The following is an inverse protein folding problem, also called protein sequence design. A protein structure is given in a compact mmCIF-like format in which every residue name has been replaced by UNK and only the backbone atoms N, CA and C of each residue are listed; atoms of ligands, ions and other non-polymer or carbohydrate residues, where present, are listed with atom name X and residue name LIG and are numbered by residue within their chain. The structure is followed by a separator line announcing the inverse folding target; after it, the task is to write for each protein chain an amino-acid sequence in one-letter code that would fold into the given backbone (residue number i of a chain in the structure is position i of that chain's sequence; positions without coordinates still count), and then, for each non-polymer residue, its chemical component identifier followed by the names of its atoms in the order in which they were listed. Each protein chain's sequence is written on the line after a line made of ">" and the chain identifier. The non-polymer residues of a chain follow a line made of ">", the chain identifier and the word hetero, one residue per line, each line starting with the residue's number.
data_IF_752059425256
#
_entry.id   IF_752059425256
#
_cell.length_a   1.000
_cell.length_b   1.000
_cell.length_c   1.000
_cell.angle_alpha   90.00
_cell.angle_beta   90.00
_cell.angle_gamma   90.00
#
_symmetry.space_group_name_H-M   'P 1'
#
loop_
_entity.id
_entity.type
_entity.pdbx_description
1 polymer ?
#
# COMPACT_ATOMS: atom_id res chain seq x y z
N UNK A 1 -4.67 5.51 35.39
CA UNK A 1 -4.65 4.84 36.62
C UNK A 1 -5.65 5.26 37.42
N UNK A 2 -6.52 5.95 37.66
CA UNK A 2 -7.71 5.58 39.23
C UNK A 2 -8.63 4.79 38.74
N UNK A 3 -8.57 4.37 37.71
CA UNK A 3 -9.89 3.15 37.21
C UNK A 3 -11.22 4.13 37.12
N UNK A 4 -11.03 4.85 36.78
CA UNK A 4 -12.57 5.34 36.97
C UNK A 4 -12.76 5.43 35.00
N UNK A 5 -11.91 5.16 34.07
CA UNK A 5 -11.76 5.34 32.30
C UNK A 5 -12.00 3.69 32.30
N UNK A 6 -13.16 2.66 32.31
CA UNK A 6 -12.91 1.27 32.12
C UNK A 6 -12.19 0.82 31.11
N UNK A 7 -13.18 1.71 29.50
CA UNK A 7 -12.72 1.92 28.37
C UNK A 7 -12.25 2.93 28.22
N UNK A 8 -11.48 2.61 27.06
CA UNK A 8 -10.41 3.73 26.41
C UNK A 8 -10.48 3.16 24.96
N UNK A 9 -10.60 4.17 24.17
CA UNK A 9 -10.63 4.00 22.59
C UNK A 9 -9.64 5.73 22.36
N UNK A 10 -8.33 4.83 21.31
CA UNK A 10 -7.28 5.63 21.38
C UNK A 10 -6.68 5.15 19.29
N UNK A 11 -5.54 6.20 19.31
CA UNK A 11 -4.38 5.55 18.60
C UNK A 11 -3.55 5.14 18.95
N UNK A 12 -2.60 4.64 17.94
CA UNK A 12 -1.49 4.23 18.30
C UNK A 12 -0.85 4.24 19.97
N UNK A 13 -0.55 5.63 20.44
CA UNK A 13 -0.46 5.63 21.85
C UNK A 13 -1.24 5.23 22.80
N UNK A 14 -2.52 5.00 22.91
CA UNK A 14 -3.27 4.63 23.74
C UNK A 14 -2.75 3.07 23.92
N UNK A 15 -1.88 2.39 23.78
CA UNK A 15 -1.35 0.87 23.81
C UNK A 15 0.05 1.43 25.07
N UNK A 16 0.29 2.41 25.59
CA UNK A 16 1.12 2.36 26.49
C UNK A 16 0.34 3.44 27.55
N UNK A 17 -0.51 2.96 27.72
CA UNK A 17 -1.40 3.96 28.83
C UNK A 17 -0.96 2.93 30.02
N UNK A 18 -1.08 3.50 31.58
CA UNK A 18 -0.55 2.63 32.40
C UNK A 18 -1.85 2.02 32.61
N UNK A 19 -2.52 0.87 32.45
CA UNK A 19 -3.61 0.31 33.45
C UNK A 19 -3.54 -0.64 34.21
N UNK A 20 -4.41 -0.42 35.81
CA UNK A 20 -3.88 -0.92 36.80
C UNK A 20 -4.45 -2.49 36.28
N UNK A 21 -5.29 -3.15 35.84
CA UNK A 21 -5.82 -4.31 35.58
C UNK A 21 -6.32 -4.71 34.37
N UNK A 22 -5.71 -4.80 33.37
CA UNK A 22 -6.08 -4.80 31.61
C UNK A 22 -6.77 -6.44 31.10
N UNK A 23 -7.93 -5.88 31.41
CA UNK A 23 -9.21 -7.10 30.70
C UNK A 23 -8.95 -7.38 29.44
N UNK A 24 -8.96 -6.63 28.99
CA UNK A 24 -8.93 -7.01 26.84
C UNK A 24 -8.36 -5.68 26.06
N UNK A 25 -7.41 -5.79 24.99
CA UNK A 25 -7.09 -5.08 23.91
C UNK A 25 -7.71 -5.98 22.56
N UNK A 26 -8.24 -4.30 21.93
CA UNK A 26 -8.66 -4.61 20.93
C UNK A 26 -8.19 -3.90 19.83
N UNK A 27 -7.38 -4.24 19.26
CA UNK A 27 -7.16 -3.93 17.83
C UNK A 27 -8.11 -4.33 16.20
N UNK A 28 -8.54 -2.85 15.90
CA UNK A 28 -9.51 -3.16 15.31
C UNK A 28 -8.89 -2.44 13.26
N UNK A 29 -9.57 -3.20 12.70
CA UNK A 29 -8.51 -3.43 11.48
C UNK A 29 -7.20 -3.41 11.16
N UNK A 30 -6.55 -4.91 11.77
CA UNK A 30 -5.48 -5.06 12.35
C UNK A 30 -4.12 -4.86 11.33
N UNK A 31 -4.66 -5.13 9.96
CA UNK A 31 -4.14 -5.10 8.89
C UNK A 31 -3.56 -3.39 8.35
N UNK A 32 -3.96 -2.71 9.41
CA UNK A 32 -3.99 -1.00 8.85
C UNK A 32 -2.75 -0.89 8.62
N UNK A 33 -1.70 -0.54 7.70
CA UNK A 33 -0.50 -0.36 7.78
C UNK A 33 -0.17 1.32 8.91
N UNK A 34 -0.74 2.27 9.39
CA UNK A 34 -0.55 3.32 10.16
C UNK A 34 -0.51 2.69 11.86
N UNK A 35 -0.45 1.42 11.85
CA UNK A 35 -0.05 0.88 13.45
C UNK A 35 1.41 0.62 12.89
N UNK A 36 2.24 0.81 11.94
CA UNK A 36 3.56 0.72 11.95
C UNK A 36 3.80 2.65 12.63
N UNK A 37 4.83 2.88 13.57
CA UNK A 37 5.17 3.74 13.45
C UNK A 37 6.50 4.24 13.07
N UNK A 38 6.93 5.06 12.34
CA UNK A 38 7.69 5.42 10.76
C UNK A 38 8.86 6.43 11.52
N UNK A 39 8.35 7.39 12.62
CA UNK A 39 9.39 8.36 12.90
C UNK A 39 9.83 8.10 14.73
N UNK A 40 10.50 8.71 15.32
CA UNK A 40 11.22 7.89 16.40
C UNK A 40 11.39 6.79 17.12
N UNK A 41 10.81 6.04 17.80
CA UNK A 41 10.89 4.51 17.78
C UNK A 41 10.21 3.94 16.61
N UNK A 42 10.86 3.27 15.87
CA UNK A 42 10.34 2.38 14.88
C UNK A 42 9.58 1.67 15.51
N UNK A 43 8.08 1.29 15.32
CA UNK A 43 7.57 0.27 15.97
C UNK A 43 6.41 -0.42 15.25
N UNK A 44 5.53 -1.89 15.30
CA UNK A 44 3.90 -1.97 14.96
C UNK A 44 3.10 -1.97 15.89
N UNK A 45 2.55 -1.39 16.42
CA UNK A 45 1.41 -1.02 17.36
C UNK A 45 0.51 -2.10 17.33
N UNK A 46 0.25 -2.97 16.58
CA UNK A 46 -0.09 -4.51 16.33
C UNK A 46 0.22 -5.16 17.24
N UNK A 47 1.83 -5.33 16.60
CA UNK A 47 2.68 -6.56 17.27
C UNK A 47 2.96 -6.22 18.56
N UNK A 48 2.99 -5.11 19.22
CA UNK A 48 3.66 -4.93 20.15
C UNK A 48 2.30 -4.53 21.42
N UNK A 49 0.79 -4.89 20.80
CA UNK A 49 -0.50 -4.99 21.43
C UNK A 49 -0.45 -6.67 21.49
N UNK A 50 0.07 -7.35 20.88
CA UNK A 50 0.33 -8.74 20.98
C UNK A 50 1.08 -8.85 22.12
N UNK A 51 2.45 -8.20 22.39
CA UNK A 51 3.11 -8.65 23.22
C UNK A 51 2.71 -8.15 24.61
N UNK A 52 2.09 -7.37 24.57
CA UNK A 52 1.41 -6.31 25.81
C UNK A 52 0.41 -6.98 26.52
N UNK A 53 -0.18 -8.05 25.78
CA UNK A 53 -1.15 -8.76 26.10
C UNK A 53 -0.63 -9.85 27.11
N UNK A 54 0.30 -10.22 26.03
CA UNK A 54 0.98 -11.43 26.66
C UNK A 54 1.35 -11.61 27.75
N UNK A 55 1.97 -10.10 28.01
CA UNK A 55 2.79 -9.76 29.67
C UNK A 55 1.65 -9.49 30.83
N UNK A 56 0.82 -9.21 30.01
CA UNK A 56 -0.70 -8.78 31.11
C UNK A 56 -1.09 -9.74 31.52
N UNK A 57 -1.21 -11.09 30.61
CA UNK A 57 -2.03 -12.45 30.44
C UNK A 57 -3.45 -11.91 30.10
N UNK A 58 -3.67 -11.05 29.17
CA UNK A 58 -4.69 -10.19 29.05
C UNK A 58 -5.29 -11.02 27.39
N UNK A 59 -6.57 -11.70 27.22
CA UNK A 59 -6.91 -11.44 25.71
C UNK A 59 -6.43 -10.41 24.61
N UNK A 60 -6.40 -10.56 23.76
CA UNK A 60 -6.24 -9.58 22.75
C UNK A 60 -7.30 -10.16 21.27
N UNK A 61 -7.78 -9.44 20.48
CA UNK A 61 -8.66 -9.45 19.43
C UNK A 61 -7.96 -8.69 18.42
N UNK A 62 -7.63 -9.70 17.25
CA UNK A 62 -7.18 -8.38 15.99
C UNK A 62 -8.73 -8.80 15.39
N UNK A 63 -9.17 -7.41 14.91
CA UNK A 63 -10.57 -7.79 13.81
C UNK A 63 -9.99 -7.21 12.54
N UNK A 64 -10.30 -7.75 11.48
CA UNK A 64 -10.28 -7.50 10.36
C UNK A 64 -11.40 -8.35 9.23
N UNK A 65 -12.11 -7.47 8.27
CA UNK A 65 -11.97 -8.10 7.42
C UNK A 65 -11.48 -8.24 6.11
N UNK A 66 -9.78 -7.93 6.27
CA UNK A 66 -9.08 -8.65 5.19
C UNK A 66 -7.78 -8.45 6.22
N UNK A 67 -7.47 -8.95 6.87
CA UNK A 67 -6.36 -9.66 7.59
C UNK A 67 -5.60 -9.75 7.18
N UNK A 68 -4.21 -9.50 7.76
CA UNK A 68 -2.70 -9.30 7.14
C UNK A 68 -2.23 -11.00 6.78
N UNK A 69 -1.28 -11.00 6.24
CA UNK A 69 -1.02 -12.26 5.98
C UNK A 69 -0.40 -12.71 7.38
N UNK A 70 0.80 -11.93 7.79
CA UNK A 70 0.49 -12.76 8.73
C UNK A 70 -0.02 -13.13 10.03
N UNK A 71 -0.89 -12.52 10.11
CA UNK A 71 -1.80 -12.51 10.99
C UNK A 71 -2.48 -13.55 10.68
N UNK A 72 -3.00 -13.91 9.60
CA UNK A 72 -3.42 -15.15 8.91
C UNK A 72 -3.12 -16.21 9.15
N UNK A 73 -1.49 -16.45 8.90
CA UNK A 73 -0.76 -17.43 8.75
C UNK A 73 -0.10 -17.92 10.45
N UNK A 74 -0.80 -17.27 11.28
CA UNK A 74 -1.06 -17.07 12.76
C UNK A 74 -2.35 -18.07 13.29
N UNK A 75 -3.08 -17.80 12.82
CA UNK A 75 -4.14 -18.34 12.60
C UNK A 75 -4.29 -19.52 12.26
N UNK A 76 -3.85 -19.89 11.09
CA UNK A 76 -3.50 -21.25 10.39
C UNK A 76 -2.85 -22.12 10.83
N UNK A 77 -1.90 -21.39 11.55
CA UNK A 77 -0.82 -22.38 11.51
C UNK A 77 -0.99 -22.44 13.48
N UNK A 78 -2.37 -22.17 13.82
CA UNK A 78 -2.94 -22.72 15.58
C UNK A 78 -2.03 -21.85 16.48
N UNK A 79 -1.41 -20.63 16.28
CA UNK A 79 -0.82 -19.70 16.89
C UNK A 79 -2.01 -19.15 17.83
N UNK A 80 -2.71 -18.44 16.96
CA UNK A 80 -4.12 -17.74 16.98
C UNK A 80 -5.64 -18.55 17.19
N UNK A 81 -6.27 -18.40 17.84
CA UNK A 81 -7.64 -18.54 17.72
C UNK A 81 -8.15 -17.69 16.68
N UNK A 82 -9.08 -18.68 15.54
CA UNK A 82 -9.72 -17.92 14.51
C UNK A 82 -11.08 -17.73 14.50
N UNK A 83 -11.54 -16.80 14.54
CA UNK A 83 -13.05 -16.18 14.55
C UNK A 83 -13.75 -15.65 13.38
N UNK A 84 -14.43 -16.63 12.74
CA UNK A 84 -15.19 -15.74 11.76
C UNK A 84 -16.43 -15.49 11.94
N UNK A 85 -16.82 -13.82 11.01
CA UNK A 85 -18.41 -13.79 10.85
C UNK A 85 -18.57 -14.14 9.76
N UNK A 86 -19.27 -14.90 9.05
CA UNK A 86 -19.84 -15.12 7.87
C UNK A 86 -20.65 -14.34 7.19
N UNK A 87 -21.18 -13.64 7.75
CA UNK A 87 -22.07 -12.79 7.17
C UNK A 87 -21.85 -11.32 7.53
N UNK A 88 -22.08 -10.23 6.88
CA UNK A 88 -22.88 -8.87 7.42
C UNK A 88 -23.66 -8.22 8.30
N UNK A 89 -23.56 -7.78 9.05
CA UNK A 89 -25.08 -7.47 10.10
C UNK A 89 -26.26 -7.10 9.07
N UNK A 90 -27.60 -7.47 9.54
CA UNK A 90 -28.76 -6.83 8.76
C UNK A 90 -28.66 -7.27 7.55
N UNK A 91 -29.46 -6.26 6.54
CA UNK A 91 -29.73 -6.40 4.76
C UNK A 91 -28.80 -6.59 3.79
N UNK A 92 -27.40 -6.01 4.39
CA UNK A 92 -26.47 -4.96 3.34
C UNK A 92 -26.00 -6.35 3.06
N UNK A 93 -25.53 -6.25 1.79
CA UNK A 93 -24.42 -7.45 0.72
C UNK A 93 -23.39 -6.84 0.80
N UNK A 94 -22.85 -7.68 -0.16
CA UNK A 94 -21.50 -7.67 -0.79
C UNK A 94 -22.29 -6.88 -2.25
N UNK A 95 -21.22 -5.77 -2.71
CA UNK A 95 -21.68 -5.38 -4.01
C UNK A 95 -21.02 -6.14 -5.22
N UNK A 96 -22.25 -6.14 -6.05
CA UNK A 96 -21.93 -6.64 -7.57
C UNK A 96 -20.49 -6.13 -8.12
N UNK A 97 -19.37 -6.80 -8.33
CA UNK A 97 -18.14 -6.28 -8.91
C UNK A 97 -17.91 -6.31 -9.93
N UNK A 98 -17.45 -5.47 -11.43
CA UNK A 98 -17.81 -5.43 -12.74
C UNK A 98 -16.40 -4.77 -12.83
N UNK A 99 -15.62 -5.69 -14.39
CA UNK A 99 -14.87 -5.07 -14.22
C UNK A 99 -14.65 -4.35 -15.69
N UNK A 100 -14.06 -2.91 -16.07
CA UNK A 100 -13.35 -2.68 -17.41
C UNK A 100 -12.17 -2.91 -17.46
N UNK A 101 -12.12 -3.63 -18.53
CA UNK A 101 -10.27 -4.01 -19.30
C UNK A 101 -10.23 -2.68 -20.23
N UNK A 102 -9.06 -2.11 -20.02
CA UNK A 102 -8.99 -0.96 -20.40
C UNK A 102 -8.26 -0.68 -21.62
N UNK A 103 -7.82 -1.86 -22.00
CA UNK A 103 -7.28 -2.12 -23.40
C UNK A 103 -8.38 -2.61 -24.66
N UNK A 104 -9.29 -2.54 -23.95
CA UNK A 104 -10.21 -3.17 -25.08
C UNK A 104 -11.60 -1.56 -24.89
N UNK A 105 -12.19 -1.42 -23.63
CA UNK A 105 -13.38 -0.74 -23.11
C UNK A 105 -12.89 0.67 -22.61
N UNK A 106 -11.43 1.24 -22.67
CA UNK A 106 -10.79 2.01 -21.95
C UNK A 106 -11.55 3.78 -22.47
N UNK A 107 -11.20 4.85 -21.55
CA UNK A 107 -11.85 6.21 -21.78
C UNK A 107 -11.08 6.55 -23.38
N UNK A 108 -12.00 7.54 -24.09
CA UNK A 108 -11.03 7.96 -25.00
C UNK A 108 -8.91 9.04 -24.69
N UNK A 109 -8.90 8.95 -25.45
CA UNK A 109 -7.61 9.48 -25.15
C UNK A 109 -7.87 11.02 -24.29
N UNK A 110 -7.12 11.24 -23.15
CA UNK A 110 -6.98 12.56 -22.28
C UNK A 110 -8.24 12.02 -21.20
N UNK A 111 -8.55 11.34 -21.14
CA UNK A 111 -9.82 10.60 -20.30
C UNK A 111 -9.53 9.67 -19.73
N UNK A 112 -10.50 9.86 -18.65
CA UNK A 112 -10.16 8.90 -16.84
C UNK A 112 -11.47 7.62 -17.05
N UNK A 113 -12.50 8.74 -16.83
CA UNK A 113 -13.43 7.36 -17.00
C UNK A 113 -14.09 6.89 -18.15
N UNK A 114 -14.34 5.34 -18.02
CA UNK A 114 -14.60 4.74 -19.65
C UNK A 114 -16.50 4.82 -19.26
N UNK A 115 -16.95 4.82 -20.69
CA UNK A 115 -18.20 5.36 -20.81
C UNK A 115 -18.96 4.01 -20.17
N UNK A 116 -18.86 2.93 -19.32
CA UNK A 116 -19.79 2.55 -18.22
C UNK A 116 -19.26 2.66 -17.14
N UNK A 117 -18.14 3.35 -16.99
CA UNK A 117 -18.41 4.15 -15.33
C UNK A 117 -19.10 5.61 -15.46
N UNK A 118 -18.73 6.05 -17.01
CA UNK A 118 -19.95 7.90 -17.23
C UNK A 118 -21.41 6.72 -16.86
N UNK A 119 -21.87 5.47 -17.48
CA UNK A 119 -23.25 5.63 -17.54
C UNK A 119 -23.62 5.02 -15.86
N UNK A 120 -23.16 4.31 -15.18
CA UNK A 120 -23.14 4.01 -14.26
C UNK A 120 -23.32 5.18 -13.12
N UNK A 121 -23.01 6.49 -13.33
CA UNK A 121 -22.74 6.98 -11.75
C UNK A 121 -24.10 8.13 -12.78
N UNK A 122 -24.52 8.21 -13.68
CA UNK A 122 -25.96 8.99 -14.43
C UNK A 122 -26.58 7.72 -13.81
N UNK A 123 -27.18 6.71 -14.15
CA UNK A 123 -27.92 5.78 -12.99
C UNK A 123 -28.09 5.83 -12.08
N UNK A 124 -26.96 6.32 -11.31
CA UNK A 124 -27.32 6.30 -9.91
C UNK A 124 -28.03 7.49 -9.30
N UNK A 125 -27.59 8.71 -9.94
CA UNK A 125 -27.92 10.28 -10.50
C UNK A 125 -29.48 10.36 -10.08
N UNK A 126 -30.02 9.66 -11.21
CA UNK A 126 -31.02 9.40 -11.97
C UNK A 126 -32.27 8.59 -10.70
N UNK A 127 -31.37 7.56 -9.99
CA UNK A 127 -32.19 7.15 -8.34
C UNK A 127 -31.88 8.13 -7.47
N UNK A 128 -31.78 9.02 -7.68
CA UNK A 128 -31.44 10.03 -6.07
C UNK A 128 -29.74 9.05 -5.49
N UNK A 129 -29.63 8.28 -5.57
CA UNK A 129 -28.60 8.11 -5.22
C UNK A 129 -27.07 8.51 -5.01
N UNK A 130 -26.36 8.10 -4.57
CA UNK A 130 -24.86 8.75 -4.74
C UNK A 130 -23.80 7.40 -5.24
N UNK A 131 -22.66 8.13 -5.89
CA UNK A 131 -21.79 7.58 -6.60
C UNK A 131 -20.17 8.02 -6.05
N UNK A 132 -19.46 7.61 -6.05
CA UNK A 132 -17.73 7.63 -5.80
C UNK A 132 -16.93 6.93 -6.56
N UNK A 133 -16.13 7.97 -6.80
CA UNK A 133 -14.81 8.19 -8.28
C UNK A 133 -14.20 7.41 -6.50
N UNK A 134 -13.26 6.44 -6.82
CA UNK A 134 -11.82 6.18 -6.02
C UNK A 134 -10.77 5.74 -6.26
N UNK A 135 -9.76 6.68 -6.59
CA UNK A 135 -8.50 6.20 -6.90
C UNK A 135 -7.53 6.00 -5.56
N UNK A 136 -6.71 4.60 -6.32
CA UNK A 136 -5.76 4.08 -5.42
C UNK A 136 -4.44 4.95 -5.41
N UNK A 137 -4.31 6.05 -4.75
CA UNK A 137 -3.15 7.13 -4.94
C UNK A 137 -2.40 7.02 -3.41
N UNK A 138 -1.71 5.91 -3.30
CA UNK A 138 -0.16 6.06 -2.65
C UNK A 138 0.86 6.18 -3.45
N UNK A 139 2.04 7.22 -3.66
CA UNK A 139 3.09 6.84 -4.06
C UNK A 139 3.54 7.96 -5.03
N UNK A 140 4.34 8.31 -4.94
CA UNK A 140 4.94 9.69 -6.15
C UNK A 140 5.34 9.36 -7.10
N UNK A 141 5.76 8.02 -6.93
CA UNK A 141 6.55 7.44 -8.53
C UNK A 141 5.45 7.40 -9.20
N UNK A 142 5.05 8.03 -10.49
CA UNK A 142 4.45 7.59 -11.99
C UNK A 142 5.08 6.21 -12.67
N UNK A 143 4.70 5.57 -12.07
CA UNK A 143 4.80 4.33 -13.17
C UNK A 143 4.80 4.61 -14.38
N UNK A 144 5.33 4.02 -15.57
CA UNK A 144 5.18 4.46 -16.90
C UNK A 144 4.58 3.27 -17.70
N UNK A 145 3.37 3.64 -18.74
CA UNK A 145 2.47 2.77 -18.95
C UNK A 145 2.44 3.27 -20.60
N UNK A 146 2.44 2.26 -21.65
CA UNK A 146 2.11 2.85 -22.78
C UNK A 146 0.44 3.05 -22.91
N UNK A 147 -0.70 4.08 -22.85
CA UNK A 147 -1.65 4.21 -23.09
C UNK A 147 -2.28 3.08 -24.65
N UNK A 148 -1.94 3.12 -25.47
CA UNK A 148 -2.32 2.46 -26.78
C UNK A 148 -2.32 1.17 -26.30
N UNK A 149 -1.67 0.11 -25.97
CA UNK A 149 -1.57 -1.36 -25.41
C UNK A 149 -1.32 -1.63 -23.91
N UNK A 150 -1.26 -0.84 -22.95
CA UNK A 150 -1.31 -0.77 -21.42
C UNK A 150 0.40 -1.36 -21.52
N UNK A 151 1.56 -1.51 -22.18
CA UNK A 151 2.80 -2.01 -21.76
C UNK A 151 2.89 -1.10 -20.52
N UNK A 152 4.02 -2.40 -19.93
CA UNK A 152 4.30 -1.56 -18.75
C UNK A 152 5.70 -2.09 -18.67
N UNK A 153 6.62 -1.11 -18.23
CA UNK A 153 8.02 -1.33 -18.30
C UNK A 153 8.71 -1.91 -17.05
N UNK A 154 9.25 -3.51 -17.19
CA UNK A 154 9.71 -4.02 -16.18
C UNK A 154 11.08 -3.90 -16.01
N UNK A 155 11.26 -4.08 -14.92
CA UNK A 155 13.37 -3.73 -14.43
C UNK A 155 13.52 -5.57 -15.13
N UNK A 156 14.57 -5.04 -16.22
CA UNK A 156 14.95 -6.84 -16.56
C UNK A 156 15.90 -7.88 -15.44
N UNK A 157 16.36 -7.02 -14.32
CA UNK A 157 17.06 -7.48 -13.00
C UNK A 157 15.98 -8.06 -11.75
N UNK A 158 15.05 -7.40 -11.67
CA UNK A 158 13.72 -7.83 -10.71
C UNK A 158 12.45 -7.91 -10.56
N UNK A 159 12.38 -7.75 -12.37
CA UNK A 159 10.63 -7.84 -12.64
C UNK A 159 9.83 -6.26 -11.92
N UNK A 160 10.44 -5.79 -11.20
CA UNK A 160 9.85 -4.57 -10.44
C UNK A 160 9.48 -3.51 -11.84
N UNK A 161 8.27 -2.71 -11.43
CA UNK A 161 8.01 -1.82 -12.62
C UNK A 161 9.11 -0.42 -12.24
N UNK A 162 9.39 -0.05 -13.45
CA UNK A 162 10.52 1.28 -13.81
C UNK A 162 9.54 2.85 -13.56
N UNK A 163 10.01 3.27 -13.28
CA UNK A 163 9.56 5.28 -13.07
C UNK A 163 10.34 5.59 -13.87
N UNK A 164 9.58 6.51 -14.37
CA UNK A 164 9.99 7.39 -15.08
C UNK A 164 10.19 9.08 -14.15
N UNK A 165 11.31 9.19 -14.20
CA UNK A 165 12.28 10.25 -14.21
C UNK A 165 12.62 11.31 -15.16
N UNK A 166 11.43 12.82 -15.16
CA UNK A 166 11.30 13.23 -16.26
C UNK A 166 11.84 14.54 -16.30
N UNK A 167 12.68 14.61 -15.22
CA UNK A 167 14.14 15.35 -15.66
C UNK A 167 14.92 14.50 -15.87
N UNK A 168 15.41 13.43 -16.05
CA UNK A 168 16.30 12.58 -16.69
C UNK A 168 16.07 12.15 -18.33
N UNK A 169 14.82 11.82 -18.56
CA UNK A 169 14.44 10.86 -19.43
C UNK A 169 14.59 9.40 -19.13
N UNK A 170 14.71 9.15 -18.39
CA UNK A 170 15.20 8.28 -17.91
C UNK A 170 13.89 7.13 -16.94
N UNK A 171 14.32 5.57 -17.30
CA UNK A 171 13.47 4.49 -16.49
C UNK A 171 14.45 4.28 -15.41
N UNK A 172 13.80 4.28 -14.04
CA UNK A 172 14.72 3.80 -12.88
C UNK A 172 13.86 2.71 -12.58
N UNK A 173 14.56 1.67 -11.76
CA UNK A 173 14.16 0.46 -10.72
C UNK A 173 14.59 0.85 -9.39
N UNK A 174 13.31 1.30 -8.85
CA UNK A 174 13.55 1.63 -7.54
C UNK A 174 14.06 0.23 -6.17
N UNK A 175 13.83 -0.86 -7.06
CA UNK A 175 13.96 -1.69 -6.14
C UNK A 175 15.60 -2.47 -6.00
N UNK A 176 16.73 -2.25 -7.17
CA UNK A 176 18.06 -2.86 -7.71
C UNK A 176 18.68 -1.31 -8.07
N UNK A 177 18.00 -0.18 -8.84
CA UNK A 177 18.69 0.67 -8.57
C UNK A 177 19.29 0.82 -10.31
N UNK A 178 18.53 -0.46 -11.36
CA UNK A 178 18.85 -0.24 -12.56
C UNK A 178 18.24 0.73 -13.21
N UNK A 179 19.17 1.28 -14.53
CA UNK A 179 18.63 2.98 -15.20
C UNK A 179 18.70 2.53 -16.82
N UNK A 180 17.48 2.88 -17.28
CA UNK A 180 17.44 2.66 -18.80
C UNK A 180 16.89 3.98 -19.27
N UNK A 181 17.50 4.31 -20.64
CA UNK A 181 16.56 5.88 -21.48
C UNK A 181 15.32 5.15 -21.19
N UNK A 182 14.66 6.10 -21.61
CA UNK A 182 13.36 6.23 -21.99
C UNK A 182 12.69 6.12 -23.33
N UNK A 183 12.21 5.02 -23.82
CA UNK A 183 11.92 5.03 -25.38
C UNK A 183 11.13 6.20 -25.87
N UNK A 184 11.48 6.80 -27.11
CA UNK A 184 10.85 7.41 -27.98
C UNK A 184 9.45 6.55 -28.10
N UNK A 185 9.63 5.39 -28.96
CA UNK A 185 8.06 4.48 -29.07
C UNK A 185 8.21 3.18 -27.97
N UNK A 186 6.65 2.77 -27.84
CA UNK A 186 6.42 1.71 -27.04
C UNK A 186 7.09 0.16 -27.65
N UNK A 187 7.87 -0.35 -27.09
CA UNK A 187 8.16 -1.70 -27.49
C UNK A 187 7.41 -2.42 -27.67
N UNK A 188 5.98 -2.31 -27.30
CA UNK A 188 5.24 -3.59 -27.47
C UNK A 188 4.54 -3.40 -29.11
N UNK A 189 3.76 -2.11 -29.17
CA UNK A 189 2.87 -1.90 -30.16
C UNK A 189 3.78 -0.69 -31.16
N UNK A 190 4.48 -0.31 -30.66
CA UNK A 190 5.71 0.69 -31.60
C UNK A 190 4.51 2.22 -31.69
N UNK A 191 3.97 1.94 -30.94
CA UNK A 191 3.37 3.36 -31.22
C UNK A 191 3.92 5.03 -30.63
N UNK A 192 4.32 6.04 -31.08
CA UNK A 192 4.61 6.92 -30.73
C UNK A 192 3.93 8.18 -29.57
N UNK A 193 4.74 8.19 -28.92
CA UNK A 193 3.85 9.78 -27.71
C UNK A 193 3.00 9.01 -26.72
N UNK A 194 2.74 7.91 -26.64
CA UNK A 194 2.37 6.71 -25.80
C UNK A 194 2.47 6.84 -24.20
N UNK A 195 3.52 6.89 -24.41
CA UNK A 195 4.29 6.33 -22.55
C UNK A 195 3.76 7.54 -21.93
N UNK A 196 2.90 7.58 -20.54
CA UNK A 196 2.53 7.92 -19.73
C UNK A 196 2.91 7.66 -18.04
N UNK A 197 2.60 8.58 -17.66
CA UNK A 197 2.21 8.26 -15.94
C UNK A 197 1.15 7.57 -15.53
N UNK A 198 1.05 6.36 -15.20
CA UNK A 198 -0.67 5.86 -14.15
C UNK A 198 -0.91 7.11 -13.65
N UNK A 199 -2.49 6.00 -14.08
CA UNK A 199 -3.14 7.21 -13.06
C UNK A 199 -3.28 8.77 -12.94
N UNK A 200 -5.05 9.21 -13.28
CA UNK A 200 -4.89 10.73 -12.89
C UNK A 200 -4.27 11.23 -11.34
N UNK A 201 -4.18 12.59 -11.67
CA UNK A 201 -4.40 13.35 -10.49
C UNK A 201 -5.88 13.60 -9.76
N UNK A 202 -6.05 13.52 -8.41
CA UNK A 202 -7.70 13.85 -7.96
C UNK A 202 -8.23 15.25 -8.46
N UNK A 203 -7.53 16.00 -9.06
CA UNK A 203 -7.61 17.30 -9.31
C UNK A 203 -8.67 17.42 -10.71
N UNK A 204 -7.27 16.37 -11.74
CA UNK A 204 -7.70 15.97 -13.36
C UNK A 204 -8.95 15.30 -12.95
N UNK A 205 -8.93 14.60 -12.36
CA UNK A 205 -10.48 13.69 -11.97
C UNK A 205 -11.69 14.65 -11.68
N UNK A 206 -11.54 15.03 -11.31
CA UNK A 206 -12.48 16.11 -10.91
C UNK A 206 -12.98 17.21 -11.89
N UNK A 207 -12.02 17.41 -12.36
CA UNK A 207 -11.68 18.46 -13.86
C UNK A 207 -12.30 17.31 -15.14
N UNK A 208 -12.76 16.37 -14.87
CA UNK A 208 -13.29 15.80 -15.76
C UNK A 208 -14.53 15.35 -15.53
N UNK A 209 -15.00 15.10 -14.08
CA UNK A 209 -16.15 15.24 -13.47
C UNK A 209 -16.80 16.61 -13.55
N UNK A 210 -16.37 17.58 -13.70
CA UNK A 210 -16.84 19.03 -14.23
C UNK A 210 -17.75 19.03 -15.19
N UNK A 211 -17.00 18.65 -16.31
CA UNK A 211 -17.18 18.88 -17.60
C UNK A 211 -17.90 17.60 -18.10
N UNK A 212 -18.16 16.84 -17.98
CA UNK A 212 -18.61 15.42 -18.17
C UNK A 212 -20.33 15.29 -16.86
N UNK A 213 -20.37 16.07 -15.96
CA UNK A 213 -21.18 16.39 -15.48
C UNK A 213 -21.46 17.53 -14.97
N UNK A 214 -21.76 18.49 -15.55
CA UNK A 214 -21.99 19.75 -14.96
C UNK A 214 -23.17 20.05 -14.04
N UNK A 215 -23.83 19.54 -13.99
CA UNK A 215 -24.86 19.96 -12.97
C UNK A 215 -24.84 18.61 -11.93
N UNK A 216 -23.71 18.15 -11.61
CA UNK A 216 -23.69 17.33 -10.46
C UNK A 216 -23.12 17.97 -9.07
N UNK A 217 -23.58 17.37 -8.08
CA UNK A 217 -22.94 17.73 -6.94
C UNK A 217 -21.56 17.50 -6.14
N UNK A 218 -20.85 17.96 -6.62
CA UNK A 218 -19.89 17.02 -6.60
C UNK A 218 -18.53 17.22 -4.98
N UNK A 219 -18.29 15.93 -4.41
CA UNK A 219 -17.43 16.49 -3.18
C UNK A 219 -15.66 15.60 -3.79
N UNK A 220 -15.22 17.02 -3.28
CA UNK A 220 -13.67 16.24 -3.53
C UNK A 220 -12.68 15.77 -2.14
N UNK A 221 -12.73 14.66 -1.85
CA UNK A 221 -11.71 14.62 -0.92
C UNK A 221 -10.54 14.12 -0.66
N UNK A 222 -9.41 14.90 -0.10
CA UNK A 222 -8.26 14.87 -0.61
C UNK A 222 -7.38 15.08 1.00
N UNK A 223 -6.18 13.88 0.96
CA UNK A 223 -5.69 14.74 2.14
C UNK A 223 -5.29 16.37 2.29
N UNK A 224 -5.17 16.97 1.53
CA UNK A 224 -5.13 18.53 1.43
C UNK A 224 -6.15 19.50 1.43
N UNK A 225 -7.20 18.76 1.63
CA UNK A 225 -8.76 19.49 1.72
C UNK A 225 -8.00 21.00 3.11
N UNK A 226 -8.60 21.84 1.88
CA UNK A 226 -8.37 22.84 2.87
C UNK A 226 -9.08 23.65 4.27
N UNK A 227 -9.08 24.09 5.71
CA UNK A 227 -10.07 24.14 6.75
C UNK A 227 -10.12 22.99 7.89
N UNK A 228 -8.56 21.71 7.59
CA UNK A 228 -8.49 21.13 8.88
C UNK A 228 -9.50 19.91 9.31
N UNK A 229 -9.63 19.34 10.50
CA UNK A 229 -10.74 18.31 10.32
C UNK A 229 -12.32 18.14 10.51
N UNK A 230 -12.02 19.93 11.10
CA UNK A 230 -13.54 20.07 11.24
C UNK A 230 -14.42 20.13 9.98
N UNK A 231 -13.17 21.01 9.14
CA UNK A 231 -14.39 20.65 7.80
C UNK A 231 -14.36 19.97 7.46
N UNK A 232 -13.35 18.68 7.25
CA UNK A 232 -13.30 17.91 6.93
C UNK A 232 -14.42 16.53 7.80
N UNK A 233 -14.87 16.91 8.76
CA UNK A 233 -15.81 16.19 9.55
C UNK A 233 -17.33 17.06 8.91
N UNK A 234 -17.57 18.10 8.32
CA UNK A 234 -18.91 18.63 8.45
C UNK A 234 -19.31 18.38 7.11
N UNK A 235 -18.36 17.73 5.95
CA UNK A 235 -17.84 17.54 4.30
C UNK A 235 -18.92 16.09 4.36
N UNK A 236 -18.19 15.48 5.29
CA UNK A 236 -18.18 14.08 5.45
C UNK A 236 -20.02 13.81 5.99
N UNK A 237 -20.39 14.57 6.72
CA UNK A 237 -22.04 14.35 7.18
C UNK A 237 -22.74 14.90 6.60
N UNK A 238 -22.13 16.15 5.88
CA UNK A 238 -23.08 16.37 4.69
C UNK A 238 -23.14 15.33 3.74
N UNK A 239 -22.03 14.14 3.28
CA UNK A 239 -22.40 13.55 2.12
C UNK A 239 -23.14 12.55 2.43
N UNK A 240 -23.02 12.13 3.69
CA UNK A 240 -23.89 10.64 4.28
C UNK A 240 -25.41 11.66 4.26
N UNK A 241 -25.81 12.71 4.57
CA UNK A 241 -26.90 13.28 4.78
C UNK A 241 -27.43 13.27 2.78
N UNK A 242 -26.50 13.43 1.82
CA UNK A 242 -26.97 13.14 0.17
C UNK A 242 -26.98 14.59 -0.06
N UNK A 243 -26.12 15.37 0.63
CA UNK A 243 -25.76 16.48 -0.18
C UNK A 243 -25.24 16.78 -1.34
N UNK A 244 -24.46 15.47 -1.96
CA UNK A 244 -23.95 15.45 -2.78
C UNK A 244 -24.18 14.18 -3.58
N UNK A 245 -23.99 14.25 -5.14
CA UNK A 245 -24.05 12.92 -5.91
C UNK A 245 -23.32 12.24 -6.25
N UNK A 246 -22.12 12.96 -6.11
CA UNK A 246 -20.86 12.47 -6.74
C UNK A 246 -19.85 12.58 -5.58
N UNK A 247 -18.34 11.79 -5.13
CA UNK A 247 -17.79 11.76 -3.91
C UNK A 247 -17.00 11.84 -4.70
N UNK A 248 -15.40 12.31 -5.21
CA UNK A 248 -14.31 11.82 -5.43
C UNK A 248 -13.25 12.08 -4.27
N UNK A 249 -12.39 10.99 -4.28
CA UNK A 249 -11.39 10.38 -3.07
C UNK A 249 -10.28 9.15 -2.81
N UNK A 250 -9.47 9.39 -2.15
CA UNK A 250 -8.41 8.52 -2.05
C UNK A 250 -9.10 7.90 -0.85
N UNK A 251 -7.72 7.18 -0.54
CA UNK A 251 -8.18 6.06 0.83
C UNK A 251 -8.98 6.91 2.45
N UNK A 252 -9.20 7.97 1.92
CA UNK A 252 -10.03 9.00 3.16
C UNK A 252 -11.43 8.26 3.11
N UNK A 253 -11.69 8.16 1.84
CA UNK A 253 -13.54 7.92 1.99
C UNK A 253 -13.74 6.48 2.22
N UNK A 254 -12.06 5.51 1.40
CA UNK A 254 -12.70 3.87 2.10
C UNK A 254 -12.41 3.59 3.56
N UNK A 255 -12.59 4.48 4.11
CA UNK A 255 -12.57 4.17 5.79
C UNK A 255 -13.24 5.28 7.07
N UNK A 256 -13.75 4.17 7.66
CA UNK A 256 -14.68 4.63 8.90
C UNK A 256 -16.03 5.96 8.60
N UNK A 257 -16.22 5.84 7.30
CA UNK A 257 -17.41 6.92 7.16
C UNK A 257 -18.40 5.79 6.65
N UNK A 258 -19.77 6.27 6.77
CA UNK A 258 -21.03 5.57 6.09
C UNK A 258 -22.12 6.29 5.76
N UNK A 259 -21.91 6.07 4.18
CA UNK A 259 -22.78 6.64 3.18
C UNK A 259 -23.87 5.44 2.74
N UNK A 260 -24.65 6.28 3.45
CA UNK A 260 -26.42 5.35 3.38
C UNK A 260 -26.96 5.26 1.82
N UNK A 261 -26.61 6.95 0.91
CA UNK A 261 -27.03 6.09 -0.41
C UNK A 261 -26.07 6.19 -1.32
N UNK A 262 -24.81 5.77 -0.90
CA UNK A 262 -23.74 5.22 -2.03
C UNK A 262 -24.06 3.65 -2.25
N UNK A 263 -24.35 3.65 -3.37
CA UNK A 263 -24.81 2.60 -4.51
C UNK A 263 -23.72 2.27 -5.39
N UNK A 264 -22.96 3.25 -5.93
CA UNK A 264 -21.83 2.62 -7.03
C UNK A 264 -20.43 3.60 -6.59
N UNK A 265 -19.40 2.61 -6.72
CA UNK A 265 -18.52 2.92 -6.61
C UNK A 265 -17.46 2.30 -7.95
N UNK A 266 -17.06 3.50 -8.39
CA UNK A 266 -15.92 3.26 -9.47
C UNK A 266 -14.09 3.84 -8.79
N UNK A 267 -13.30 2.15 -9.17
CA UNK A 267 -12.09 2.53 -8.90
C UNK A 267 -11.73 2.89 -10.20
N UNK A 268 -10.94 3.72 -10.50
CA UNK A 268 -10.12 4.75 -11.45
C UNK A 268 -9.29 3.77 -12.54
N UNK A 269 -8.62 3.65 -11.33
CA UNK A 269 -7.36 2.73 -12.00
C UNK A 269 -7.00 1.28 -10.91
N UNK A 270 -6.96 0.51 -10.93
CA UNK A 270 -7.25 -0.27 -9.76
C UNK A 270 -5.71 -0.99 -9.67
N UNK A 271 -4.50 -0.42 -10.82
CA UNK A 271 -3.29 -0.85 -11.18
C UNK A 271 -2.25 -0.15 -10.20
N UNK A 272 -2.70 0.88 -9.72
CA UNK A 272 -1.64 1.78 -9.23
C UNK A 272 -0.95 1.81 -8.06
N UNK A 273 -2.18 0.38 -7.49
CA UNK A 273 -0.61 -0.09 -6.28
C UNK A 273 -0.09 -1.24 -6.43
N UNK A 274 -0.20 -1.88 -7.39
CA UNK A 274 0.22 -3.39 -7.53
C UNK A 274 1.99 -3.04 -8.76
N UNK A 275 2.58 -2.14 -8.63
CA UNK A 275 3.55 -2.27 -9.38
C UNK A 275 4.56 -1.45 -8.34
N UNK A 276 4.92 -1.58 -7.28
CA UNK A 276 6.00 -0.64 -6.83
C UNK A 276 7.18 -1.13 -6.53
N UNK A 277 7.33 -2.56 -6.84
CA UNK A 277 8.43 -3.64 -6.12
C UNK A 277 8.33 -3.44 -4.66
N UNK A 278 6.95 -3.35 -4.09
CA UNK A 278 7.08 -3.86 -2.63
C UNK A 278 6.75 -4.93 -2.64
N UNK A 279 7.46 -5.31 -1.22
CA UNK A 279 7.05 -6.96 -1.26
C UNK A 279 5.48 -7.13 -0.75
N UNK A 280 4.77 -6.02 -0.34
CA UNK A 280 3.14 -6.07 0.27
C UNK A 280 2.56 -5.31 -0.79
N UNK A 281 3.02 -4.97 -1.77
CA UNK A 281 1.92 -4.24 -3.10
C UNK A 281 0.50 -4.74 -2.95
N UNK A 282 0.62 -6.16 -3.47
CA UNK A 282 -0.33 -7.04 -3.70
C UNK A 282 -1.41 -7.18 -2.39
N UNK A 283 -0.97 -7.75 -1.70
CA UNK A 283 -1.81 -7.04 -0.08
C UNK A 283 -2.52 -5.80 0.07
N UNK A 284 -1.67 -5.06 0.16
CA UNK A 284 -2.36 -3.55 0.66
C UNK A 284 -3.30 -3.32 -0.83
N UNK A 285 -2.87 -3.79 -1.76
CA UNK A 285 -3.93 -3.41 -3.36
C UNK A 285 -5.19 -4.16 -3.26
N UNK A 286 -5.24 -5.11 -2.56
CA UNK A 286 -6.63 -6.27 -2.34
C UNK A 286 -7.40 -5.58 -1.04
N UNK A 287 -6.71 -5.65 -0.12
CA UNK A 287 -7.50 -4.63 1.38
C UNK A 287 -8.07 -3.54 1.06
N UNK A 288 -7.02 -2.93 0.11
CA UNK A 288 -7.76 -1.15 -0.10
C UNK A 288 -8.69 -1.55 -1.02
N UNK A 289 -8.58 -2.33 -2.12
CA UNK A 289 -9.66 -2.15 -2.95
C UNK A 289 -11.05 -2.90 -2.68
N UNK A 290 -11.06 -3.91 -1.56
CA UNK A 290 -11.81 -4.29 -1.16
C UNK A 290 -12.63 -3.64 -0.18
N UNK A 291 -11.97 -2.93 0.42
CA UNK A 291 -12.78 -1.79 1.22
C UNK A 291 -13.47 -1.04 0.88
N UNK A 292 -12.51 -0.09 -0.16
CA UNK A 292 -13.31 0.79 -1.36
C UNK A 292 -14.47 0.00 -1.79
N UNK A 293 -14.38 -0.61 -2.92
CA UNK A 293 -15.64 -1.67 -3.16
C UNK A 293 -16.97 -1.85 -2.31
N UNK A 294 -16.25 -2.70 -1.36
CA UNK A 294 -17.21 -2.74 0.15
C UNK A 294 -18.00 -1.63 0.71
N UNK A 295 -17.69 -0.37 0.15
CA UNK A 295 -18.66 0.93 0.31
C UNK A 295 -20.13 0.84 -0.10
N UNK A 296 -19.79 0.46 -1.34
CA UNK A 296 -21.36 0.00 -1.67
C UNK A 296 -22.41 -0.59 -1.45
N UNK A 297 -23.33 -0.24 -1.44
CA UNK A 297 -24.35 -0.84 -0.40
C UNK A 297 -24.34 -1.50 0.73
N UNK A 298 -24.18 -0.28 1.59
CA UNK A 298 -24.12 -0.69 2.96
C UNK A 298 -25.58 -0.68 3.59
N UNK A 299 -26.69 -0.26 2.78
CA UNK A 299 -27.78 0.05 3.44
C UNK A 299 -29.05 -1.31 2.52
N UNK A 300 -29.94 -0.98 2.76
CA UNK A 300 -31.05 -2.02 2.20
C UNK A 300 -30.98 -1.62 0.61
N UNK A 301 -29.79 -1.28 -0.27
CA UNK A 301 -29.70 -0.63 -1.42
C UNK A 301 -28.74 -1.67 -2.29
N UNK A 302 -28.80 -2.09 -3.03
CA UNK A 302 -27.96 -3.27 -3.97
C UNK A 302 -26.72 -2.15 -4.16
N UNK A 303 -25.61 -2.56 -3.81
CA UNK A 303 -24.27 -1.86 -4.82
C UNK A 303 -23.57 -2.71 -5.40
N UNK A 304 -22.96 -1.45 -6.41
CA UNK A 304 -22.02 -1.99 -7.59
C UNK A 304 -21.07 -1.13 -7.49
N UNK A 305 -19.67 -1.83 -7.52
CA UNK A 305 -18.54 -1.39 -8.05
C UNK A 305 -18.17 -1.85 -9.42
N UNK A 306 -17.35 -0.69 -9.68
CA UNK A 306 -16.87 -0.87 -10.78
C UNK A 306 -15.01 -0.84 -11.20
N UNK A 307 -14.20 -1.84 -11.48
CA UNK A 307 -12.91 -2.02 -11.18
C UNK A 307 -12.51 -1.45 -12.87
N UNK A 308 -11.63 -0.60 -13.15
CA UNK A 308 -11.00 0.11 -14.15
C UNK A 308 -9.29 -0.45 -14.32
N UNK A 309 -8.78 -1.72 -14.81
CA UNK A 309 -7.77 -2.11 -14.98
C UNK A 309 -7.35 -2.35 -16.22
N UNK A 310 -5.85 -2.19 -16.20
CA UNK A 310 -5.06 -2.77 -17.38
C UNK A 310 -4.84 -4.29 -17.60
N UNK A 311 -5.11 -4.55 -15.91
CA UNK A 311 -4.33 -6.19 -15.60
C UNK A 311 -5.61 -7.07 -15.37
N UNK A 312 -6.79 -7.51 -16.33
CA UNK A 312 -7.72 -7.89 -15.70
C UNK A 312 -7.46 -9.37 -15.45
N UNK A 313 -6.81 -10.22 -15.77
CA UNK A 313 -5.74 -11.16 -15.37
C UNK A 313 -5.03 -10.92 -14.34
N UNK A 314 -4.83 -10.17 -13.12
CA UNK A 314 -4.02 -10.11 -12.03
C UNK A 314 -4.64 -11.08 -11.21
N UNK A 315 -3.55 -11.60 -10.32
CA UNK A 315 -4.58 -12.41 -9.18
C UNK A 315 -5.16 -11.59 -8.01
N UNK A 316 -4.89 -10.61 -7.55
CA UNK A 316 -6.14 -8.92 -7.04
C UNK A 316 -6.76 -9.09 -7.34
N UNK A 317 -7.12 -8.92 -9.04
CA UNK A 317 -8.12 -8.44 -9.76
C UNK A 317 -8.95 -9.78 -9.96
N UNK A 318 -8.86 -10.30 -10.13
CA UNK A 318 -9.53 -12.07 -10.29
C UNK A 318 -9.90 -12.54 -8.67
N UNK A 319 -9.16 -12.40 -8.24
CA UNK A 319 -10.03 -12.65 -6.45
C UNK A 319 -10.99 -11.29 -5.85
N UNK A 320 -11.03 -10.44 -6.37
CA UNK A 320 -11.96 -9.42 -6.09
C UNK A 320 -13.07 -9.55 -7.22
N UNK A 321 -12.99 -10.08 -8.15
CA UNK A 321 -13.76 -10.16 -8.86
C UNK A 321 -15.13 -11.69 -8.74
N UNK A 322 -14.17 -12.55 -8.21
CA UNK A 322 -14.30 -13.88 -7.76
C UNK A 322 -15.56 -13.93 -6.72
N UNK A 323 -14.92 -12.41 -5.95
CA UNK A 323 -15.57 -12.86 -3.89
C UNK A 323 -14.65 -13.51 -3.06
N UNK A 324 -13.96 -14.23 -4.14
CA UNK A 324 -13.49 -15.17 -3.66
C UNK A 324 -11.82 -14.87 -2.51
N UNK A 325 -11.56 -14.35 -1.49
CA UNK A 325 -10.91 -13.49 -0.64
C UNK A 325 -9.66 -14.97 -0.45
N UNK A 326 -9.82 -16.52 -0.17
CA UNK A 326 -9.09 -17.37 0.20
C UNK A 326 -8.51 -17.66 -0.99
N UNK A 327 -8.74 -17.17 -2.19
CA UNK A 327 -8.05 -17.60 -3.53
C UNK A 327 -6.52 -16.21 -3.25
N UNK A 328 -7.29 -14.99 -2.86
CA UNK A 328 -5.69 -14.66 -3.15
C UNK A 328 -4.87 -14.54 -1.61
N UNK A 329 -5.88 -14.84 -0.62
CA UNK A 329 -4.63 -15.33 0.36
C UNK A 329 -3.71 -16.76 0.13
N UNK A 330 -4.56 -17.72 -0.22
CA UNK A 330 -3.79 -18.87 -0.87
C UNK A 330 -2.67 -18.29 -1.58
N UNK A 331 -2.79 -17.81 -2.95
CA UNK A 331 -1.52 -17.05 -3.72
C UNK A 331 -1.04 -16.17 -3.18
N UNK A 332 -0.83 -15.55 -2.87
CA UNK A 332 0.38 -14.87 -1.74
C UNK A 332 0.96 -15.32 -1.03
N UNK A 333 0.23 -16.26 0.07
CA UNK A 333 1.22 -16.62 0.94
C UNK A 333 1.74 -17.90 0.40
N UNK A 334 1.33 -18.21 -0.59
CA UNK A 334 2.68 -18.85 -1.55
C UNK A 334 3.51 -18.18 -1.98
N UNK A 335 3.35 -17.11 -2.99
CA UNK A 335 4.76 -16.50 -3.57
C UNK A 335 5.39 -15.64 -2.36
N UNK A 336 4.97 -15.81 -0.74
CA UNK A 336 5.64 -14.83 -0.04
C UNK A 336 6.65 -16.09 0.54
N UNK A 337 6.08 -17.35 0.48
CA UNK A 337 7.06 -18.82 0.49
C UNK A 337 8.26 -18.63 -0.09
N UNK A 338 7.92 -18.69 -1.38
CA UNK A 338 8.86 -18.61 -2.72
C UNK A 338 9.75 -17.83 -2.96
N UNK A 339 8.96 -16.55 -2.31
CA UNK A 339 9.85 -15.53 -1.91
C UNK A 339 11.22 -15.47 -1.14
N UNK A 340 10.63 -16.19 -0.42
CA UNK A 340 11.27 -16.17 1.56
C UNK A 340 10.91 -14.96 2.00
N UNK A 341 9.69 -14.31 2.00
CA UNK A 341 9.19 -12.90 2.54
C UNK A 341 8.49 -13.26 3.78
N UNK A 342 8.27 -11.91 4.62
CA UNK A 342 7.43 -12.44 5.77
C UNK A 342 5.65 -13.32 5.29
N UNK A 343 5.43 -13.61 6.18
CA UNK A 343 6.19 -14.30 7.69
C UNK A 343 7.26 -15.76 7.39
N UNK A 344 7.12 -15.72 6.30
CA UNK A 344 8.63 -16.50 6.20
C UNK A 344 9.39 -16.52 6.41
N UNK A 345 10.25 -14.98 6.20
CA UNK A 345 11.69 -14.75 6.21
C UNK A 345 11.26 -13.56 7.04
N UNK A 346 12.05 -12.64 6.67
CA UNK A 346 12.45 -11.20 7.44
C UNK A 346 13.33 -10.17 6.52
N UNK A 347 12.43 -9.44 7.09
CA UNK A 347 13.37 -7.78 6.01
C UNK A 347 13.69 -6.89 6.76
N UNK A 348 14.53 -6.48 6.81
CA UNK A 348 15.11 -5.10 6.78
C UNK A 348 14.79 -3.74 5.58
N UNK A 349 14.66 -2.99 6.05
CA UNK A 349 15.15 -1.38 5.49
C UNK A 349 16.24 -0.53 5.39
N UNK A 350 16.95 -0.22 4.79
CA UNK A 350 17.87 0.84 5.41
C UNK A 350 18.09 1.48 4.82
N UNK A 351 17.73 3.00 5.03
CA UNK A 351 17.31 4.29 4.14
C UNK A 351 18.32 5.23 4.58
N UNK A 352 19.71 5.72 4.21
CA UNK A 352 20.25 6.73 3.87
C UNK A 352 19.91 8.01 3.32
N UNK A 353 20.23 8.48 4.22
CA UNK A 353 18.98 10.63 3.71
C UNK A 353 19.86 11.55 4.23
N UNK A 354 20.54 12.46 3.21
CA UNK A 354 21.06 13.63 3.34
C UNK A 354 20.59 14.69 2.67
N UNK A 355 21.19 16.38 2.83
CA UNK A 355 20.40 16.91 2.41
C UNK A 355 21.61 16.89 0.48
N UNK A 356 22.41 16.42 0.53
CA UNK A 356 23.32 16.55 -0.35
C UNK A 356 23.38 15.04 -0.74
N UNK A 357 22.70 14.84 -2.18
CA UNK A 357 22.66 13.57 -2.70
C UNK A 357 23.86 13.07 -3.03
N UNK A 358 24.86 13.32 -3.09
CA UNK A 358 26.08 12.66 -3.48
C UNK A 358 26.88 11.62 -2.30
N UNK A 359 26.45 12.96 -0.99
CA UNK A 359 26.98 12.37 0.66
C UNK A 359 25.82 10.88 0.67
N UNK A 360 24.38 11.07 0.76
CA UNK A 360 23.58 10.17 0.73
C UNK A 360 24.27 8.63 0.15
N UNK A 361 24.45 8.86 -1.41
CA UNK A 361 24.48 7.80 -2.22
C UNK A 361 25.86 7.06 -2.18
N UNK A 362 27.09 7.83 -1.53
CA UNK A 362 28.05 7.50 -0.69
C UNK A 362 28.09 6.81 0.39
N UNK A 363 27.13 7.48 1.32
CA UNK A 363 27.51 6.48 2.69
C UNK A 363 26.35 5.11 2.23
N UNK A 364 25.46 5.41 1.65
CA UNK A 364 24.66 3.70 1.36
C UNK A 364 25.77 3.04 0.75
N UNK A 365 26.54 3.20 -0.25
CA UNK A 365 27.49 2.09 -0.89
C UNK A 365 28.21 1.85 -0.29
N UNK A 366 28.95 2.15 0.75
CA UNK A 366 30.03 2.60 2.45
C UNK A 366 29.13 1.06 3.10
N UNK A 367 28.10 1.63 3.36
CA UNK A 367 27.10 0.79 4.32
C UNK A 367 27.43 -0.83 3.44
N UNK A 368 26.91 -0.78 2.17
CA UNK A 368 26.56 -1.73 1.28
C UNK A 368 28.26 -2.56 1.26
N UNK A 369 29.63 -1.92 1.03
CA UNK A 369 30.78 -2.82 0.98
C UNK A 369 30.98 -2.91 2.91
N UNK A 370 30.64 -2.32 3.61
CA UNK A 370 30.59 -2.79 4.75
C UNK A 370 30.25 -4.20 5.01
N UNK A 371 28.52 -4.21 4.67
CA UNK A 371 28.14 -5.66 4.64
C UNK A 371 28.68 -6.95 4.01
N UNK A 372 28.62 -6.20 3.05
CA UNK A 372 29.32 -7.94 2.32
C UNK A 372 31.10 -7.96 2.38
N UNK A 373 31.80 -6.99 3.28
CA UNK A 373 32.96 -7.58 3.88
C UNK A 373 32.89 -8.32 5.30
N UNK A 374 31.79 -8.22 5.96
CA UNK A 374 31.80 -9.07 7.12
C UNK A 374 32.33 -10.44 7.09
N UNK A 375 33.11 -10.49 7.73
CA UNK A 375 33.33 -12.40 7.88
C UNK A 375 32.41 -12.98 8.25
N UNK A 376 30.60 -13.10 8.36
CA UNK A 376 29.80 -13.40 8.80
C UNK A 376 30.03 -13.96 10.09
N UNK A 377 28.84 -14.69 10.66
CA UNK A 377 28.82 -14.95 12.47
C UNK A 377 27.52 -16.34 12.42
N UNK A 378 28.28 -17.23 13.34
CA UNK A 378 27.65 -18.82 13.45
C UNK A 378 25.65 -18.84 13.01
N UNK A 379 25.51 -17.35 13.16
CA UNK A 379 23.51 -17.22 13.17
C UNK A 379 23.36 -16.69 11.56
N UNK A 380 24.36 -15.91 11.16
CA UNK A 380 23.96 -15.09 9.43
C UNK A 380 25.34 -15.32 8.85
N UNK A 381 25.55 -15.08 7.61
CA UNK A 381 26.07 -14.33 6.48
C UNK A 381 25.86 -13.42 5.26
N UNK A 382 26.22 -12.70 4.82
CA UNK A 382 25.87 -12.19 3.73
C UNK A 382 26.15 -13.12 2.37
N UNK A 383 25.00 -13.41 1.58
CA UNK A 383 25.13 -14.02 0.38
C UNK A 383 26.19 -13.41 -0.56
N UNK A 384 26.74 -14.33 -1.23
CA UNK A 384 27.34 -13.70 -2.67
C UNK A 384 25.98 -12.81 -3.52
N UNK A 385 26.57 -11.99 -4.12
CA UNK A 385 26.21 -11.13 -5.12
C UNK A 385 26.17 -12.11 -6.30
N UNK A 386 24.72 -12.21 -6.60
CA UNK A 386 23.95 -13.30 -7.76
C UNK A 386 23.88 -14.41 -7.44
N UNK A 387 24.17 -14.91 -6.04
CA UNK A 387 24.05 -16.81 -5.62
C UNK A 387 23.04 -16.85 -5.08
N UNK A 388 22.45 -18.12 -5.66
CA UNK A 388 21.10 -18.20 -4.55
C UNK A 388 21.90 -18.67 -2.61
N UNK A 389 20.63 -18.30 -1.73
CA UNK A 389 21.27 -18.04 -0.36
C UNK A 389 21.22 -19.24 0.02
N UNK A 390 21.88 -19.75 0.90
CA UNK A 390 22.06 -20.78 2.01
C UNK A 390 20.79 -20.33 2.69
N UNK A 391 20.54 -21.44 3.81
CA UNK A 391 19.63 -21.39 5.07
C UNK A 391 19.82 -20.49 6.34
N UNK A 392 21.07 -20.11 6.22
CA UNK A 392 21.45 -18.79 7.28
C UNK A 392 22.31 -17.27 6.49
N UNK A 393 22.05 -17.21 5.16
CA UNK A 393 22.21 -16.39 4.07
C UNK A 393 21.73 -15.18 3.66
N UNK A 394 21.83 -13.84 4.47
CA UNK A 394 20.84 -13.02 4.17
C UNK A 394 21.24 -11.86 2.97
N UNK A 395 20.36 -12.10 1.83
CA UNK A 395 20.76 -11.29 1.05
C UNK A 395 20.41 -9.69 0.94
N UNK A 396 21.75 -8.93 0.57
CA UNK A 396 21.40 -7.25 0.63
C UNK A 396 21.20 -6.87 -0.99
N UNK A 397 20.39 -6.28 -1.27
CA UNK A 397 19.91 -5.54 -2.14
C UNK A 397 19.96 -3.71 -1.97
N UNK A 398 20.42 -3.74 -3.12
CA UNK A 398 20.75 -1.83 -3.38
C UNK A 398 21.91 -1.52 -3.06
N UNK A 399 22.72 -0.76 -2.77
CA UNK A 399 21.99 0.62 -2.64
C UNK A 399 20.88 1.42 -4.05
N UNK A 400 19.73 1.59 -3.98
CA UNK A 400 18.96 2.13 -5.08
C UNK A 400 18.58 3.25 -4.79
N UNK A 401 18.38 4.18 -5.58
CA UNK A 401 17.35 5.76 -4.85
C UNK A 401 16.29 5.08 -4.38
N UNK A 402 15.26 5.65 -3.29
CA UNK A 402 14.10 5.35 -2.73
C UNK A 402 13.20 5.96 -3.31
N UNK A 403 11.97 5.39 -3.99
CA UNK A 403 10.82 5.41 -4.56
C UNK A 403 10.63 6.95 -4.93
N UNK A 404 10.46 7.30 -3.14
CA UNK A 404 10.61 8.74 -3.08
C UNK A 404 11.71 9.22 -2.78
N UNK A 405 12.53 10.04 -3.50
CA UNK A 405 14.01 10.23 -4.01
C UNK A 405 14.62 11.61 -2.89
N UNK A 406 13.00 12.11 -2.79
CA UNK A 406 13.26 13.63 -2.10
C UNK A 406 12.48 13.50 -0.97
N UNK A 407 12.47 13.91 0.55
CA UNK A 407 11.28 13.93 1.42
C UNK A 407 12.29 15.07 2.66
N UNK A 408 11.36 16.49 2.82
CA UNK A 408 11.65 17.35 3.47
C UNK A 408 12.75 17.88 3.08
N UNK A 409 13.27 18.06 1.85
CA UNK A 409 14.66 18.51 1.28
C UNK A 409 15.81 17.70 1.28
N UNK A 410 15.95 16.37 1.85
CA UNK A 410 16.80 15.40 1.80
C UNK A 410 16.52 14.16 0.93
N UNK A 411 17.31 13.73 0.00
CA UNK A 411 17.65 12.66 -0.56
C UNK A 411 18.14 11.47 -0.21
N UNK A 412 17.28 10.78 -0.52
CA UNK A 412 17.09 9.08 0.04
C UNK A 412 17.57 8.28 -1.06
N UNK A 413 18.45 6.96 -0.48
CA UNK A 413 18.62 6.28 -1.36
C UNK A 413 18.07 4.64 0.44
N UNK A 414 18.09 3.41 -0.42
CA UNK A 414 18.05 2.65 0.10
C UNK A 414 18.62 1.25 -0.22
N UNK A 415 18.54 0.42 1.12
CA UNK A 415 19.20 -1.26 0.96
C UNK A 415 18.45 -2.08 1.42
N UNK A 416 17.97 -3.09 0.83
CA UNK A 416 17.08 -4.05 1.85
C UNK A 416 17.65 -5.14 2.00
N UNK A 417 17.57 -5.68 2.88
CA UNK A 417 18.40 -7.20 3.68
C UNK A 417 16.92 -8.02 4.04
N UNK A 418 17.43 -8.94 3.25
CA UNK A 418 16.17 -10.02 3.09
C UNK A 418 16.92 -11.32 3.89
N UNK A 419 16.40 -12.01 4.84
CA UNK A 419 17.10 -12.78 5.75
C UNK A 419 15.96 -13.92 5.62
N UNK A 420 16.67 -15.31 6.15
CA UNK A 420 15.70 -16.89 6.72
C UNK A 420 15.17 -16.64 7.86
N UNK A 421 13.85 -16.83 8.48
CA UNK A 421 13.79 -16.47 9.61
C UNK A 421 14.77 -17.06 10.97
N UNK A 422 15.73 -17.97 10.48
CA UNK A 422 16.38 -18.43 11.10
C UNK A 422 17.74 -17.90 11.70
N UNK A 423 18.29 -16.94 10.72
CA UNK A 423 19.33 -15.46 10.58
C UNK A 423 19.25 -14.85 11.60
N UNK A 424 20.01 -14.12 12.33
CA UNK A 424 20.27 -13.29 13.25
C UNK A 424 20.23 -11.69 12.63
N UNK A 425 18.94 -11.36 11.65
CA UNK A 425 19.13 -10.09 11.02
C UNK A 425 19.71 -8.87 11.96
N UNK A 426 19.10 -8.85 13.17
CA UNK A 426 19.25 -7.88 14.23
C UNK A 426 20.61 -7.73 14.49
N UNK A 427 21.75 -9.07 14.60
CA UNK A 427 22.93 -9.39 14.90
C UNK A 427 23.62 -8.71 13.32
N UNK A 428 23.48 -9.30 12.64
CA UNK A 428 23.82 -8.81 10.88
C UNK A 428 23.97 -7.38 11.22
N UNK A 429 22.50 -6.27 11.27
CA UNK A 429 22.44 -5.16 11.01
C UNK A 429 23.15 -4.51 12.10
N UNK A 430 23.54 -4.89 13.10
CA UNK A 430 24.27 -4.14 14.02
C UNK A 430 25.70 -4.41 13.49
N UNK A 431 26.24 -5.38 13.11
CA UNK A 431 27.46 -5.85 13.13
C UNK A 431 27.88 -4.91 11.90
N UNK A 432 26.84 -4.96 10.48
CA UNK A 432 26.64 -4.15 9.19
C UNK A 432 27.20 -2.35 10.33
N UNK A 433 26.37 -1.87 10.71
CA UNK A 433 26.75 -0.56 11.33
C UNK A 433 28.00 -0.05 11.84
N UNK A 434 28.14 -0.96 12.95
CA UNK A 434 30.03 -0.97 13.24
C UNK A 434 30.68 -1.08 12.73
N UNK A 435 30.78 -1.92 11.55
CA UNK A 435 31.98 -1.72 10.56
C UNK A 435 32.00 -0.69 9.35
N UNK A 436 30.87 0.31 9.74
CA UNK A 436 30.89 1.35 8.50
C UNK A 436 31.48 2.45 9.08
N UNK A 437 31.92 3.80 8.49
CA UNK A 437 31.71 4.80 8.97
C UNK A 437 30.81 5.40 9.60
N UNK A 438 31.13 5.90 10.48
CA UNK A 438 30.18 6.94 11.12
C UNK A 438 29.51 7.89 10.58
N UNK A 439 28.05 8.52 10.20
CA UNK A 439 27.52 8.95 9.47
C UNK A 439 28.00 10.87 9.48
N UNK A 440 28.50 11.27 8.60
CA UNK A 440 29.10 12.32 8.46
C UNK A 440 28.06 13.92 7.89
N UNK A 441 28.36 14.88 7.87
CA UNK A 441 27.63 16.19 6.74
C UNK A 441 26.51 16.05 6.73
N UNK A 442 25.95 15.20 7.41
CA UNK A 442 24.00 15.69 8.06
C UNK A 442 23.66 14.47 7.27
N UNK A 443 24.34 13.24 7.32
CA UNK A 443 23.61 11.98 6.71
C UNK A 443 23.00 11.30 8.01
N UNK A 444 22.00 10.75 7.73
CA UNK A 444 20.94 10.18 8.68
C UNK A 444 20.67 8.45 8.17
N UNK A 445 20.85 7.67 8.92
CA UNK A 445 20.49 6.08 8.36
C UNK A 445 19.35 5.89 9.41
N UNK A 446 18.23 5.39 8.62
CA UNK A 446 17.42 4.26 9.55
C UNK A 446 17.54 3.19 9.51
N UNK A 447 17.02 2.33 10.20
CA UNK A 447 16.61 0.78 9.94
C UNK A 447 15.18 0.80 10.31
N UNK A 448 14.46 0.08 9.75
CA UNK A 448 13.17 -0.20 9.65
C UNK A 448 13.33 -1.84 9.51
N UNK A 449 13.04 -2.48 10.79
CA UNK A 449 12.67 -4.51 10.83
C UNK A 449 11.05 -5.29 10.62
N UNK A 450 10.95 -5.59 9.21
CA UNK A 450 10.23 -5.84 9.25
C UNK A 450 8.71 -4.86 8.77
N UNK A 451 9.47 -3.83 7.42
CA UNK A 451 8.72 -2.58 6.94
C UNK A 451 7.19 -2.70 6.35
N UNK A 452 5.98 -2.39 6.63
CA UNK A 452 4.31 -2.02 6.31
C UNK A 452 5.37 -1.53 4.98
N UNK A 453 5.92 -0.84 4.41
CA UNK A 453 6.16 -0.03 3.26
C UNK A 453 7.58 0.19 2.79
N UNK A 454 7.57 0.08 1.68
CA UNK A 454 9.57 0.16 1.17
C UNK A 454 9.39 1.81 0.13
N UNK A 455 7.82 2.44 0.49
CA UNK A 455 8.18 4.01 -0.28
C UNK A 455 9.14 5.10 0.56
#
# INVERSE_FOLDING_TARGET
>A
TSGEAQVVVGARSALFLPFADLGLVVVDEEHEGAYKQEEGVIYNARDMAVVRARFEKAPIVLASATPAIETRFNAESGRYSWLRLPSRFGPARLPDIALVDLKREGPPRGRWLSPRAIAAIEEARAKGEQAMLFLNRRGYAPLTLCRSCGHRFECPNCSAWLVEHRFRASLVCHHCGHVESRPHLCPQCHEADTLTACGPGIERLAEEAEVLFPDIRTLVLSSDTPGGIETLRGQLDAAARGAYDLIIGTQLVAKGHNFPLLTFVCVVDADVGLANGDPRAAERTFQLLRQATGRAGRSDRPGHALLQTWQPEHPVITALMSGDAERFYAQETEQRRLGGLPPFGRLAAIIVSAEDRGAAEAHARMLARAAHGLPGAKNWRVAPLGGQPGDNEIILLGPAEAPIAVVRKRHRFRLAAKAPRAADLQGFLRAMLAAAPEPRGGVRVAIDVDPQSFL
#
